data_IF_061090726666
#
_entry.id   IF_061090726666
#
_cell.length_a   1.000
_cell.length_b   1.000
_cell.length_c   1.000
_cell.angle_alpha   90.00
_cell.angle_beta   90.00
_cell.angle_gamma   90.00
#
_symmetry.space_group_name_H-M   'P 1'
#
loop_
_entity.id
_entity.type
_entity.pdbx_description
1 polymer ?
#
# COMPACT_ATOMS: atom_id res chain seq x y z
N UNK A 1 -22.62 -21.14 4.24
CA UNK A 1 -22.61 -20.03 4.92
C UNK A 1 -20.98 -19.57 5.28
N UNK A 2 -20.40 -21.23 5.49
CA UNK A 2 -18.85 -20.86 5.51
C UNK A 2 -18.08 -20.41 4.31
N UNK A 3 -18.05 -20.37 3.10
CA UNK A 3 -17.94 -19.72 2.38
C UNK A 3 -17.44 -18.66 2.19
N UNK A 4 -18.95 -17.71 2.63
CA UNK A 4 -18.96 -16.09 2.64
C UNK A 4 -18.23 -15.76 3.85
N UNK A 5 -17.95 -16.56 5.11
CA UNK A 5 -16.64 -16.24 5.85
C UNK A 5 -15.12 -16.36 5.54
N UNK A 6 -14.83 -17.36 4.65
CA UNK A 6 -13.32 -17.15 3.81
C UNK A 6 -13.49 -16.14 2.92
N UNK A 7 -14.52 -16.17 2.14
CA UNK A 7 -14.23 -14.60 1.44
C UNK A 7 -13.93 -13.47 2.23
N UNK A 8 -14.92 -12.87 3.03
CA UNK A 8 -14.60 -11.48 4.01
C UNK A 8 -13.00 -12.01 4.56
N UNK A 9 -12.51 -12.48 5.24
CA UNK A 9 -10.98 -13.41 5.87
C UNK A 9 -10.22 -12.45 4.54
N UNK A 10 -10.34 -13.43 3.24
CA UNK A 10 -9.11 -13.31 2.68
C UNK A 10 -9.64 -11.79 2.03
N UNK A 11 -10.67 -11.25 1.87
CA UNK A 11 -10.80 -9.78 1.56
C UNK A 11 -10.37 -8.37 2.75
N UNK A 12 -9.66 -9.26 4.10
CA UNK A 12 -9.18 -8.76 4.94
C UNK A 12 -7.63 -8.72 5.02
N UNK A 13 -7.92 -9.91 4.28
CA UNK A 13 -5.71 -9.93 4.20
C UNK A 13 -5.33 -9.85 3.30
N UNK A 14 -6.03 -9.40 2.19
CA UNK A 14 -5.78 -9.08 0.85
C UNK A 14 -5.90 -7.46 0.80
N UNK A 15 -6.29 -6.76 1.48
CA UNK A 15 -6.63 -5.60 2.13
C UNK A 15 -5.74 -4.78 2.51
N UNK A 16 -5.02 -5.81 3.91
CA UNK A 16 -4.23 -5.22 4.70
C UNK A 16 -2.54 -5.38 4.02
N UNK A 17 -2.44 -6.41 3.08
CA UNK A 17 -1.15 -6.37 2.53
C UNK A 17 -0.92 -5.48 1.61
N UNK A 18 -2.24 -4.88 0.74
CA UNK A 18 -2.09 -4.10 0.12
C UNK A 18 -1.28 -2.89 0.90
N UNK A 19 -1.90 -2.37 1.88
CA UNK A 19 -1.79 -1.23 2.68
C UNK A 19 -0.41 -1.53 2.82
N UNK A 20 0.12 -2.77 3.56
CA UNK A 20 1.50 -2.71 4.19
C UNK A 20 3.26 -2.43 2.98
N UNK A 21 2.59 -3.22 1.94
CA UNK A 21 2.96 -2.97 0.68
C UNK A 21 3.32 -0.82 0.39
N UNK A 22 2.05 -0.85 -0.06
CA UNK A 22 2.08 0.76 -0.03
C UNK A 22 2.54 1.44 1.16
N UNK A 23 2.23 1.02 2.37
CA UNK A 23 3.67 1.75 3.94
C UNK A 23 5.33 1.51 3.49
N UNK A 24 5.55 0.01 2.47
CA UNK A 24 6.75 0.37 2.72
C UNK A 24 7.23 0.83 1.50
N UNK A 25 6.70 0.81 0.42
CA UNK A 25 7.24 1.45 -0.88
C UNK A 25 7.20 3.21 -0.36
N UNK A 26 6.44 4.00 0.94
CA UNK A 26 6.64 5.01 1.39
C UNK A 26 8.05 5.39 2.00
N UNK A 27 7.92 4.55 2.95
CA UNK A 27 9.06 4.23 3.79
C UNK A 27 10.28 4.49 3.15
N UNK A 28 10.97 3.50 2.20
CA UNK A 28 11.78 3.17 1.21
C UNK A 28 11.77 4.42 0.16
N UNK A 29 11.40 5.44 0.77
CA UNK A 29 11.11 6.56 -0.53
C UNK A 29 11.35 6.08 -1.97
N UNK A 30 11.19 5.17 -2.83
CA UNK A 30 11.44 4.38 -4.05
C UNK A 30 11.02 5.84 -4.74
N UNK A 31 12.14 5.92 -5.71
CA UNK A 31 12.05 6.99 -6.90
C UNK A 31 11.08 6.43 -7.94
N UNK A 32 9.69 7.32 -7.92
CA UNK A 32 8.58 6.96 -9.37
C UNK A 32 9.35 8.08 -10.50
N UNK A 33 9.82 7.09 -11.27
CA UNK A 33 10.52 8.29 -12.55
C UNK A 33 9.06 8.03 -13.79
N UNK A 34 8.97 9.19 -13.92
CA UNK A 34 8.06 9.71 -15.00
C UNK A 34 8.85 10.25 -15.57
N UNK A 35 8.14 10.22 -17.41
CA UNK A 35 9.27 11.20 -18.47
C UNK A 35 9.27 12.81 -18.24
N UNK A 36 8.66 13.09 -17.17
CA UNK A 36 8.78 14.63 -16.56
C UNK A 36 9.93 14.57 -15.12
N UNK A 37 10.15 13.99 -14.71
CA UNK A 37 11.30 13.90 -13.67
C UNK A 37 10.78 12.90 -12.52
N UNK A 38 11.65 12.25 -11.36
CA UNK A 38 11.71 11.66 -10.30
C UNK A 38 11.22 12.52 -9.48
N UNK A 39 9.73 11.35 -8.80
CA UNK A 39 9.46 11.89 -7.93
C UNK A 39 8.93 10.66 -6.86
N UNK A 40 9.47 11.28 -5.30
CA UNK A 40 9.33 10.35 -4.25
C UNK A 40 8.35 10.62 -3.36
N UNK A 41 8.01 9.60 -2.93
CA UNK A 41 6.41 9.63 -1.83
C UNK A 41 7.09 9.56 -0.67
N UNK A 42 6.81 10.90 0.07
CA UNK A 42 7.49 11.54 1.54
C UNK A 42 6.01 11.44 2.56
N UNK A 43 5.99 9.98 3.75
CA UNK A 43 5.31 10.48 4.61
C UNK A 43 5.48 12.19 4.71
N UNK A 44 3.92 12.63 4.56
CA UNK A 44 4.16 14.26 5.12
C UNK A 44 3.61 14.13 6.50
N UNK A 45 4.66 14.29 7.38
CA UNK A 45 3.91 14.54 8.99
C UNK A 45 3.58 15.47 8.74
N UNK A 46 2.11 15.67 9.41
CA UNK A 46 1.44 16.55 9.84
C UNK A 46 1.48 16.96 11.12
N UNK A 47 2.38 17.97 11.41
CA UNK A 47 2.37 18.82 12.70
C UNK A 47 1.75 19.91 12.95
#
# INVERSE_FOLDING_TARGET
MTYVLVAIVMFFVGYATCFCFFQKDIETAKPITFKSGIYVAVKRSLK
#
